data_IF_173280363064
#
_entry.id   IF_173280363064
#
_cell.length_a   1.000
_cell.length_b   1.000
_cell.length_c   1.000
_cell.angle_alpha   90.00
_cell.angle_beta   90.00
_cell.angle_gamma   90.00
#
_symmetry.space_group_name_H-M   'P 1'
#
loop_
_entity.id
_entity.type
_entity.pdbx_description
1 polymer ?
#
# COMPACT_ATOMS: atom_id res chain seq x y z
N UNK A 1 -5.22 27.89 14.60
CA UNK A 1 -5.03 27.86 12.96
C UNK A 1 -3.36 27.85 13.14
N UNK A 2 -2.50 28.12 13.80
CA UNK A 2 -0.93 27.71 13.89
C UNK A 2 -0.51 26.45 14.52
N UNK A 3 -0.83 26.12 15.00
CA UNK A 3 -0.62 24.47 15.87
C UNK A 3 -0.93 23.41 14.44
N UNK A 4 -2.21 23.62 13.76
CA UNK A 4 -2.36 22.64 12.87
C UNK A 4 -1.31 22.70 11.61
N UNK A 5 -0.98 23.48 11.73
CA UNK A 5 0.56 23.76 10.30
C UNK A 5 1.28 23.39 10.83
N UNK A 6 1.89 23.71 12.25
CA UNK A 6 3.43 22.93 12.51
C UNK A 6 3.40 21.15 12.40
N UNK A 7 2.28 20.76 13.40
CA UNK A 7 2.26 19.61 13.50
C UNK A 7 1.89 18.69 12.37
N UNK A 8 0.96 19.16 11.28
CA UNK A 8 0.85 18.48 9.86
C UNK A 8 2.00 18.85 8.83
N UNK A 9 3.02 19.78 8.66
CA UNK A 9 4.06 19.87 7.94
C UNK A 9 5.10 19.07 8.25
N UNK A 10 5.35 18.51 9.50
CA UNK A 10 6.59 17.73 9.99
C UNK A 10 5.72 16.38 9.76
N UNK A 11 4.72 16.02 10.10
CA UNK A 11 4.34 14.69 9.70
C UNK A 11 4.13 13.99 8.51
N UNK A 12 3.46 15.41 7.32
CA UNK A 12 3.37 15.43 6.41
C UNK A 12 5.23 14.57 5.38
N UNK A 13 5.65 14.85 5.76
CA UNK A 13 7.62 15.36 5.06
C UNK A 13 7.43 13.48 5.49
N UNK A 14 7.27 13.50 6.94
CA UNK A 14 7.53 12.11 7.22
C UNK A 14 6.52 10.63 6.58
N UNK A 15 5.51 11.26 5.83
CA UNK A 15 4.57 9.94 5.07
C UNK A 15 4.62 10.11 4.07
N UNK A 16 4.92 11.10 3.41
CA UNK A 16 5.50 11.17 1.90
C UNK A 16 6.87 10.36 1.43
N UNK A 17 7.12 9.40 2.23
CA UNK A 17 8.42 8.70 1.93
C UNK A 17 7.93 7.55 0.27
N UNK A 18 8.33 7.89 -1.09
CA UNK A 18 8.32 6.80 -1.47
C UNK A 18 9.76 5.85 -1.51
N UNK A 19 9.27 5.01 -1.39
CA UNK A 19 10.55 3.65 -1.74
C UNK A 19 10.12 2.53 -2.91
N UNK A 20 11.14 2.96 -4.01
CA UNK A 20 11.58 2.49 -5.15
C UNK A 20 12.46 1.23 -4.94
N UNK A 21 12.19 0.06 -5.24
CA UNK A 21 12.07 -1.23 -5.44
C UNK A 21 12.85 -1.98 -6.58
N UNK A 22 13.65 -2.57 -7.06
CA UNK A 22 13.72 -3.02 -8.36
C UNK A 22 13.93 -5.14 -8.08
N UNK A 23 12.99 -5.72 -8.26
CA UNK A 23 13.66 -7.10 -7.94
C UNK A 23 13.92 -7.70 -9.68
N UNK A 24 14.84 -8.42 -9.19
CA UNK A 24 15.73 -8.96 -10.92
C UNK A 24 15.04 -10.22 -11.28
N UNK A 25 15.16 -10.14 -13.19
CA UNK A 25 15.25 -11.34 -13.13
C UNK A 25 14.84 -12.79 -12.56
N UNK A 26 14.51 -13.48 -12.29
CA UNK A 26 14.75 -14.99 -11.70
C UNK A 26 14.64 -14.83 -10.52
N UNK A 27 14.37 -13.67 -9.62
CA UNK A 27 14.76 -14.02 -8.24
C UNK A 27 12.96 -14.10 -7.54
N UNK A 28 13.04 -14.43 -5.86
CA UNK A 28 11.58 -14.92 -5.77
C UNK A 28 10.66 -13.64 -5.51
N UNK A 29 9.79 -14.06 -6.29
CA UNK A 29 8.44 -12.74 -5.71
C UNK A 29 7.71 -13.02 -5.15
N UNK A 30 7.61 -14.18 -3.86
CA UNK A 30 7.03 -14.42 -3.15
C UNK A 30 6.71 -13.88 -1.69
N UNK A 31 7.43 -13.28 -1.68
CA UNK A 31 7.50 -12.17 -0.80
C UNK A 31 7.05 -10.88 -0.83
N UNK A 32 6.64 -10.63 -2.34
CA UNK A 32 5.67 -9.05 -3.15
C UNK A 32 4.79 -9.41 -2.75
N UNK A 33 4.15 -10.39 -3.76
CA UNK A 33 2.99 -11.22 -4.35
C UNK A 33 2.20 -12.56 -3.36
N UNK A 34 1.55 -12.25 -2.96
CA UNK A 34 0.25 -13.72 -2.95
C UNK A 34 0.35 -14.95 -4.52
N UNK A 35 1.64 -15.23 -4.10
CA UNK A 35 1.85 -16.14 -5.76
C UNK A 35 2.50 -17.68 -5.42
N UNK A 36 1.83 -18.49 -6.05
CA UNK A 36 2.35 -19.77 -5.89
C UNK A 36 2.88 -20.11 -7.26
N UNK A 37 3.91 -20.69 -7.33
CA UNK A 37 4.50 -20.72 -8.75
C UNK A 37 3.87 -19.47 -9.52
N UNK A 38 3.73 -19.88 -10.92
CA UNK A 38 3.52 -19.17 -12.27
C UNK A 38 1.49 -18.66 -11.75
N UNK A 39 1.00 -19.06 -10.60
CA UNK A 39 -0.46 -18.33 -10.84
C UNK A 39 -0.57 -17.49 -9.33
N UNK A 40 -1.44 -16.87 -9.83
CA UNK A 40 -1.95 -15.98 -8.04
C UNK A 40 -2.77 -16.77 -7.46
N UNK A 41 -2.73 -17.11 -6.35
CA UNK A 41 -3.64 -17.40 -5.22
C UNK A 41 -3.94 -16.16 -4.39
N UNK A 42 -5.35 -15.69 -4.67
CA UNK A 42 -6.03 -15.04 -3.84
C UNK A 42 -7.01 -15.44 -3.05
N UNK A 43 -6.77 -15.35 -1.89
CA UNK A 43 -8.47 -16.15 -0.72
C UNK A 43 -9.73 -15.16 -0.52
N UNK A 44 -9.43 -14.18 -1.39
CA UNK A 44 -10.46 -13.37 -1.52
C UNK A 44 -11.83 -13.78 -2.55
N UNK A 45 -13.19 -13.85 -1.85
CA UNK A 45 -14.42 -14.49 -2.43
C UNK A 45 -15.11 -13.27 -3.35
N UNK A 46 -16.52 -13.51 -4.20
CA UNK A 46 -16.94 -12.54 -4.30
C UNK A 46 -18.00 -11.46 -3.46
N UNK A 47 -18.15 -12.18 -2.21
CA UNK A 47 -18.77 -11.54 -1.31
C UNK A 47 -17.48 -10.47 -0.50
N UNK A 48 -16.26 -10.56 -1.06
CA UNK A 48 -15.50 -9.42 -0.42
C UNK A 48 -15.17 -8.58 -1.17
N UNK A 49 -15.92 -8.21 -2.27
CA UNK A 49 -15.91 -7.47 -3.74
C UNK A 49 -16.88 -6.46 -3.34
N UNK A 50 -17.01 -5.23 -3.46
CA UNK A 50 -17.99 -4.60 -3.80
C UNK A 50 -18.18 -4.18 -5.23
N UNK A 51 -17.28 -3.85 -5.83
CA UNK A 51 -17.00 -3.45 -7.48
C UNK A 51 -16.35 -4.12 -8.35
N UNK A 52 -16.47 -4.43 -9.21
CA UNK A 52 -15.39 -5.19 -9.89
C UNK A 52 -15.61 -4.41 -11.58
N UNK A 53 -14.67 -3.74 -11.94
CA UNK A 53 -14.68 -2.70 -13.55
C UNK A 53 -13.79 -3.37 -14.08
N UNK A 54 -13.81 -3.13 -15.37
CA UNK A 54 -13.10 -3.46 -16.80
C UNK A 54 -13.35 -2.69 -17.99
N UNK A 55 -12.26 -2.24 -17.87
CA UNK A 55 -11.93 -1.01 -18.97
C UNK A 55 -10.91 -1.22 -19.82
N UNK A 56 -10.99 -1.32 -21.08
CA UNK A 56 -10.12 -1.34 -22.58
C UNK A 56 -9.35 -0.35 -22.25
N UNK A 57 -7.94 0.45 -23.30
CA UNK A 57 -7.29 1.01 -23.53
C UNK A 57 -7.78 1.48 -25.08
N UNK A 58 -7.33 2.71 -25.36
CA UNK A 58 -8.08 3.25 -26.57
C UNK A 58 -7.75 2.50 -27.59
N UNK A 59 -6.56 1.98 -27.72
CA UNK A 59 -6.38 0.82 -28.74
C UNK A 59 -6.77 -0.27 -28.93
N UNK A 60 -7.23 -1.10 -27.62
CA UNK A 60 -7.27 -2.32 -27.04
C UNK A 60 -6.49 -3.17 -26.21
N UNK A 61 -5.16 -2.34 -26.53
CA UNK A 61 -3.85 -3.54 -26.25
C UNK A 61 -3.32 -3.65 -24.50
N UNK A 62 -4.63 -3.61 -23.94
CA UNK A 62 -4.61 -3.28 -22.27
C UNK A 62 -6.13 -3.59 -21.86
N UNK A 63 -6.07 -4.29 -20.19
CA UNK A 63 -7.30 -4.25 -20.28
C UNK A 63 -7.28 -3.82 -18.86
N UNK A 64 -7.89 -2.97 -18.23
CA UNK A 64 -7.67 -2.47 -16.35
C UNK A 64 -8.25 -3.15 -15.52
N UNK A 65 -8.42 -3.87 -15.14
CA UNK A 65 -9.42 -4.73 -13.77
C UNK A 65 -9.02 -3.68 -12.61
N UNK A 66 -10.43 -3.21 -12.10
CA UNK A 66 -10.57 -2.39 -10.66
C UNK A 66 -11.71 -3.06 -9.72
N UNK A 67 -11.01 -3.46 -8.94
CA UNK A 67 -11.91 -4.27 -7.73
C UNK A 67 -11.89 -3.43 -6.65
N UNK A 68 -13.07 -2.96 -5.77
CA UNK A 68 -13.23 -2.52 -4.89
C UNK A 68 -13.59 -3.02 -3.35
N UNK A 69 -13.15 -3.43 -2.42
CA UNK A 69 -13.30 -4.43 -1.35
C UNK A 69 -13.90 -3.62 -0.27
N UNK A 70 -15.62 -4.45 -0.25
CA UNK A 70 -17.12 -4.23 0.11
C UNK A 70 -16.42 -4.19 1.87
N UNK A 71 -16.61 -3.27 2.44
CA UNK A 71 -17.04 -2.91 4.02
C UNK A 71 -15.09 -3.88 4.21
N UNK A 72 -14.25 -2.94 4.23
CA UNK A 72 -12.80 -3.75 4.30
C UNK A 72 -12.43 -3.59 5.95
N UNK A 73 -12.54 -5.10 5.86
CA UNK A 73 -12.26 -5.45 7.51
C UNK A 73 -10.81 -5.53 7.54
N UNK A 74 -10.25 -5.57 8.89
CA UNK A 74 -8.39 -6.17 8.75
C UNK A 74 -8.27 -7.39 8.11
N UNK A 75 -9.34 -8.34 8.54
CA UNK A 75 -9.07 -10.12 8.12
C UNK A 75 -9.01 -9.94 6.89
N UNK A 76 -10.12 -9.08 5.61
CA UNK A 76 -10.93 -8.87 4.57
C UNK A 76 -8.95 -8.22 3.81
N UNK A 77 -8.94 -6.87 4.29
CA UNK A 77 -7.44 -6.46 3.77
C UNK A 77 -6.06 -7.17 3.93
N UNK A 78 -5.80 -8.07 5.37
CA UNK A 78 -5.22 -9.20 5.17
C UNK A 78 -5.10 -10.18 4.13
N UNK A 79 -6.07 -10.40 3.74
CA UNK A 79 -6.33 -11.45 2.43
C UNK A 79 -6.01 -10.75 1.27
N UNK A 80 -6.05 -9.43 1.10
CA UNK A 80 -6.26 -8.99 -0.77
C UNK A 80 -5.11 -7.99 -0.64
N UNK A 81 -4.13 -7.19 0.66
CA UNK A 81 -3.22 -6.79 0.48
C UNK A 81 -1.55 -7.28 1.14
N UNK A 82 -1.81 -8.81 1.01
CA UNK A 82 -0.92 -9.85 1.64
C UNK A 82 -0.09 -9.16 2.82
N UNK A 83 -0.70 -8.32 3.15
CA UNK A 83 0.01 -7.30 4.79
C UNK A 83 0.67 -8.30 5.73
N UNK A 84 1.56 -8.29 5.80
CA UNK A 84 3.03 -9.07 6.87
C UNK A 84 2.07 -9.41 8.10
N UNK A 85 3.06 -10.21 8.93
CA UNK A 85 2.77 -10.84 10.45
C UNK A 85 2.32 -9.31 11.15
N UNK A 86 1.76 -9.84 12.25
CA UNK A 86 2.03 -8.72 13.49
C UNK A 86 3.43 -8.63 13.78
N UNK A 87 4.01 -8.92 13.78
CA UNK A 87 5.61 -8.27 14.34
C UNK A 87 5.81 -7.44 12.62
N UNK A 88 5.36 -7.04 12.20
CA UNK A 88 6.22 -6.14 10.50
C UNK A 88 5.11 -5.03 11.26
N UNK A 89 4.27 -5.39 11.44
CA UNK A 89 3.26 -4.00 12.27
C UNK A 89 3.67 -3.35 13.33
N UNK A 90 4.16 -4.76 14.23
CA UNK A 90 4.26 -3.87 15.11
C UNK A 90 5.61 -2.79 15.10
N UNK A 91 6.54 -3.60 14.46
CA UNK A 91 7.64 -3.05 13.65
C UNK A 91 7.34 -1.75 13.17
N UNK A 92 6.29 -1.62 12.26
CA UNK A 92 5.75 -0.34 11.57
C UNK A 92 5.74 0.89 12.62
N UNK A 93 4.62 -0.15 13.67
CA UNK A 93 4.04 1.23 14.75
C UNK A 93 5.67 1.84 15.41
N UNK A 94 6.21 0.91 15.57
CA UNK A 94 7.74 1.41 16.29
C UNK A 94 8.14 2.29 15.96
N UNK A 95 8.45 2.20 14.49
CA UNK A 95 9.37 3.26 13.37
C UNK A 95 8.40 4.38 13.32
N UNK A 96 7.01 4.55 13.60
CA UNK A 96 5.99 5.34 13.31
C UNK A 96 6.39 6.72 15.09
N UNK A 97 6.12 5.93 16.08
CA UNK A 97 7.04 6.08 17.43
C UNK A 97 8.01 7.05 17.37
N UNK A 98 9.31 6.42 16.72
CA UNK A 98 10.41 6.78 16.75
C UNK A 98 10.57 8.14 16.17
N UNK A 99 9.83 7.94 14.64
CA UNK A 99 9.89 9.67 13.95
C UNK A 99 9.33 10.37 14.70
N UNK A 100 8.49 10.36 15.60
CA UNK A 100 7.58 11.54 16.80
C UNK A 100 8.01 12.18 17.58
N UNK A 101 9.03 10.90 18.11
CA UNK A 101 9.35 11.09 19.27
C UNK A 101 10.19 12.60 19.54
N UNK A 102 9.75 13.06 20.63
CA UNK A 102 10.55 14.79 21.00
C UNK A 102 9.32 15.70 20.37
N UNK A 103 8.75 15.39 19.55
CA UNK A 103 6.61 16.24 19.24
C UNK A 103 5.44 15.71 20.00
N UNK A 104 5.53 14.47 19.98
CA UNK A 104 4.79 14.17 20.44
C UNK A 104 4.65 12.21 20.93
N UNK A 105 4.27 11.74 21.99
CA UNK A 105 4.04 10.53 22.74
C UNK A 105 2.78 9.74 22.54
N UNK A 106 2.37 8.73 21.72
CA UNK A 106 1.23 7.93 21.99
C UNK A 106 1.51 6.39 22.55
N UNK A 107 0.52 6.10 23.96
CA UNK A 107 0.66 4.73 24.20
C UNK A 107 0.34 3.56 23.13
N UNK A 108 -0.92 3.37 22.55
CA UNK A 108 -1.01 2.65 22.30
C UNK A 108 -2.01 3.24 20.76
N UNK A 109 -3.12 2.34 19.61
CA UNK A 109 -3.76 2.22 18.53
C UNK A 109 -4.67 1.79 19.56
N UNK A 110 -5.43 2.94 19.69
CA UNK A 110 -7.25 3.21 20.14
C UNK A 110 -8.27 2.13 19.12
N UNK A 111 -8.03 2.36 17.90
CA UNK A 111 -8.36 1.73 16.71
C UNK A 111 -7.59 1.65 15.45
N UNK A 112 -7.78 1.20 14.36
CA UNK A 112 -7.08 0.40 13.23
C UNK A 112 -8.75 0.50 12.10
N UNK A 113 -9.00 1.25 10.99
CA UNK A 113 -9.95 1.01 9.90
C UNK A 113 -9.53 1.48 8.98
N UNK A 114 -10.19 0.47 7.82
CA UNK A 114 -9.95 0.91 6.32
C UNK A 114 -11.09 1.69 5.78
N UNK A 115 -10.97 2.63 5.03
CA UNK A 115 -11.83 3.36 4.53
C UNK A 115 -12.00 3.48 2.85
N UNK A 116 -10.82 2.90 2.83
CA UNK A 116 -11.12 2.73 0.54
C UNK A 116 -10.00 1.64 0.73
N UNK A 117 -10.37 0.35 0.34
CA UNK A 117 -9.42 -0.23 -0.39
C UNK A 117 -9.31 -0.70 -1.87
N UNK A 118 -8.76 -1.24 -2.59
CA UNK A 118 -8.73 -1.14 -4.10
C UNK A 118 -7.54 -1.87 -4.81
N UNK A 119 -7.82 -2.99 -5.35
CA UNK A 119 -6.91 -3.58 -6.42
C UNK A 119 -7.15 -3.29 -7.79
N UNK A 120 -6.22 -2.52 -8.68
CA UNK A 120 -6.24 -2.36 -9.95
C UNK A 120 -5.14 -3.22 -10.22
N UNK A 121 -5.19 -3.79 -11.53
CA UNK A 121 -4.31 -4.73 -12.35
C UNK A 121 -4.65 -4.55 -13.93
N UNK A 122 -3.51 -3.94 -14.57
CA UNK A 122 -3.51 -4.13 -16.25
C UNK A 122 -2.90 -5.27 -16.37
N UNK A 123 -4.01 -5.64 -17.71
CA UNK A 123 -3.22 -6.93 -18.10
C UNK A 123 -2.95 -6.62 -19.75
N UNK A 124 -2.14 -7.23 -20.46
CA UNK A 124 -1.95 -7.14 -21.22
C UNK A 124 -2.92 -7.89 -22.13
N UNK A 125 -3.33 -7.65 -23.44
CA UNK A 125 -4.33 -8.53 -24.59
C UNK A 125 -3.80 -8.96 -25.43
N UNK A 126 -2.62 -9.27 -25.85
CA UNK A 126 -1.86 -10.21 -26.79
C UNK A 126 -1.80 -11.21 -25.71
N UNK A 127 -0.84 -11.70 -25.01
CA UNK A 127 -0.94 -12.55 -24.14
C UNK A 127 -1.35 -12.84 -22.49
N UNK A 128 -2.08 -12.04 -22.44
CA UNK A 128 -2.96 -12.26 -21.19
C UNK A 128 -1.85 -11.76 -20.00
N UNK A 129 -0.44 -11.58 -19.87
CA UNK A 129 0.01 -11.37 -18.80
C UNK A 129 -0.38 -10.08 -18.05
N UNK A 130 0.03 -10.26 -17.17
CA UNK A 130 -0.29 -8.90 -16.10
C UNK A 130 0.64 -7.51 -15.97
N UNK A 131 0.75 -6.53 -16.50
CA UNK A 131 1.53 -5.49 -16.74
C UNK A 131 1.46 -4.78 -15.60
N UNK A 132 0.88 -4.80 -14.77
CA UNK A 132 1.07 -4.08 -13.17
C UNK A 132 0.10 -4.44 -12.26
N UNK A 133 0.10 -4.54 -11.08
CA UNK A 133 -0.74 -3.96 -9.65
C UNK A 133 -0.66 -3.21 -9.08
N UNK A 134 -1.43 -2.66 -8.97
CA UNK A 134 -1.72 -1.45 -7.92
C UNK A 134 -2.63 -1.29 -6.63
N UNK A 135 -1.92 -1.56 -5.31
CA UNK A 135 -2.71 -2.02 -3.86
C UNK A 135 -3.01 -0.53 -3.56
N UNK A 136 -4.14 -0.26 -3.30
CA UNK A 136 -4.37 0.97 -2.78
C UNK A 136 -5.04 1.21 -1.23
N UNK A 137 -4.54 1.21 -0.52
CA UNK A 137 -5.61 1.45 1.11
C UNK A 137 -5.72 3.12 1.61
N UNK A 138 -6.63 2.94 1.95
CA UNK A 138 -7.13 4.49 2.94
C UNK A 138 -6.96 3.68 4.42
N UNK A 139 -6.01 4.17 5.56
CA UNK A 139 -6.29 3.80 6.84
C UNK A 139 -6.64 4.90 7.46
N UNK A 140 -7.70 4.40 8.56
CA UNK A 140 -7.82 5.52 10.05
C UNK A 140 -7.28 4.77 11.26
N UNK A 141 -6.52 5.71 11.67
CA UNK A 141 -5.80 5.62 13.27
C UNK A 141 -7.12 6.31 14.14
N UNK A 142 -7.14 6.19 15.50
CA UNK A 142 -7.46 7.15 16.13
C UNK A 142 -6.36 6.27 17.57
N UNK A 143 -6.07 7.41 18.38
CA UNK A 143 -5.20 7.00 18.99
C UNK A 143 -5.33 8.42 20.26
N UNK A 144 -4.67 8.15 21.80
CA UNK A 144 -4.45 9.67 22.55
C UNK A 144 -3.31 9.70 22.22
N UNK A 145 -2.75 11.15 22.25
CA UNK A 145 -1.48 11.57 21.99
C UNK A 145 -1.59 12.42 22.90
N UNK A 146 0.79 12.51 23.64
CA UNK A 146 0.34 13.63 24.69
C UNK A 146 1.61 14.67 23.86
N UNK A 147 1.68 16.00 24.29
CA UNK A 147 2.75 16.34 23.36
C UNK A 147 4.21 16.78 24.31
N UNK A 148 4.90 15.97 23.60
CA UNK A 148 6.52 16.22 23.97
C UNK A 148 7.31 17.30 23.98
N UNK A 149 8.06 17.92 24.45
CA UNK A 149 9.38 19.03 24.40
C UNK A 149 8.51 20.31 23.76
N UNK A 150 8.54 20.68 22.41
CA UNK A 150 7.91 22.51 22.05
C UNK A 150 6.45 21.85 22.05
N UNK A 151 5.85 20.75 21.84
CA UNK A 151 4.55 20.47 22.15
C UNK A 151 4.01 19.95 23.38
N UNK A 152 4.58 20.37 24.61
CA UNK A 152 4.30 19.94 25.56
C UNK A 152 2.96 20.76 26.36
N UNK A 153 2.95 22.15 25.59
CA UNK A 153 1.81 22.78 26.05
C UNK A 153 0.43 22.05 25.53
N UNK A 154 0.26 21.47 24.63
CA UNK A 154 -0.98 21.00 24.36
C UNK A 154 -1.75 19.99 25.16
N UNK A 155 -0.43 19.41 25.97
CA UNK A 155 -1.26 18.28 26.93
C UNK A 155 -1.52 16.95 26.18
N UNK A 156 -3.20 16.49 26.70
CA UNK A 156 -3.39 14.84 26.28
C UNK A 156 -4.16 15.12 25.91
N UNK A 157 -4.35 14.75 24.34
CA UNK A 157 -5.73 14.95 23.61
C UNK A 157 -6.24 13.79 22.95
N UNK A 158 -6.98 13.54 22.45
CA UNK A 158 -7.98 12.31 21.45
C UNK A 158 -7.44 12.88 19.63
N UNK A 159 -6.87 12.03 19.06
CA UNK A 159 -6.35 12.01 17.82
C UNK A 159 -6.65 11.59 17.27
N UNK A 160 -7.16 11.94 15.39
CA UNK A 160 -7.15 10.67 14.47
C UNK A 160 -6.23 11.43 13.26
N UNK A 161 -5.84 9.84 12.89
CA UNK A 161 -5.21 10.22 11.57
C UNK A 161 -5.45 9.37 10.16
N UNK A 162 -5.42 9.91 9.50
CA UNK A 162 -5.94 8.98 8.30
C UNK A 162 -4.73 9.42 7.30
N UNK A 163 -4.52 8.42 6.51
CA UNK A 163 -3.18 8.06 5.08
C UNK A 163 -3.36 7.23 4.38
N UNK A 164 -3.27 7.50 2.91
CA UNK A 164 -3.20 6.25 2.05
C UNK A 164 -2.14 5.77 1.95
N UNK A 165 -1.89 4.20 1.14
CA UNK A 165 -0.97 3.67 0.80
C UNK A 165 -1.12 3.30 -0.66
N UNK A 166 -0.46 3.25 -1.20
CA UNK A 166 -0.44 2.83 -2.81
C UNK A 166 1.23 1.92 -3.02
N UNK A 167 1.17 0.74 -3.20
CA UNK A 167 2.12 -0.02 -3.79
C UNK A 167 1.72 -0.30 -4.99
N UNK A 168 2.75 -0.08 -6.05
CA UNK A 168 2.92 -0.52 -7.28
C UNK A 168 3.71 -1.22 -7.66
N UNK A 169 3.20 -2.55 -8.54
CA UNK A 169 4.40 -3.31 -9.02
C UNK A 169 4.01 -3.19 -10.44
N UNK A 170 4.97 -3.26 -11.25
CA UNK A 170 5.11 -3.03 -12.62
C UNK A 170 5.79 -4.59 -13.10
N UNK A 171 5.55 -5.13 -13.99
CA UNK A 171 5.65 -6.45 -14.30
C UNK A 171 7.03 -6.49 -15.90
N UNK A 172 7.52 -6.58 -15.46
CA UNK A 172 8.36 -7.15 -17.09
C UNK A 172 8.48 -8.47 -17.29
N UNK A 173 7.99 -9.35 -18.61
CA UNK A 173 7.86 -10.90 -18.50
C UNK A 173 9.61 -10.94 -19.58
N UNK A 174 9.82 -10.19 -19.96
CA UNK A 174 10.89 -10.68 -21.07
C UNK A 174 12.16 -10.61 -20.02
N UNK A 175 12.64 -11.60 -20.51
CA UNK A 175 13.82 -12.32 -19.87
C UNK A 175 14.46 -11.72 -21.08
N UNK A 176 15.93 -10.99 -19.63
CA UNK A 176 16.74 -10.15 -20.55
C UNK A 176 18.14 -10.95 -21.26
N UNK A 177 18.36 -12.11 -21.06
CA UNK A 177 19.07 -13.10 -22.01
C UNK A 177 18.49 -12.93 -23.56
N UNK A 178 17.14 -12.75 -23.79
CA UNK A 178 16.56 -12.80 -25.39
C UNK A 178 16.63 -11.64 -26.24
N UNK A 179 17.09 -10.69 -25.18
CA UNK A 179 17.76 -9.62 -25.82
C UNK A 179 18.66 -9.65 -26.94
N UNK A 180 18.95 -10.03 -27.75
CA UNK A 180 19.49 -10.07 -28.83
C UNK A 180 19.72 -8.41 -29.47
N UNK A 181 20.82 -7.77 -29.36
CA UNK A 181 21.02 -6.59 -29.71
C UNK A 181 21.38 -6.68 -31.20
N UNK A 182 20.30 -5.85 -31.77
CA UNK A 182 20.34 -5.88 -32.79
C UNK A 182 21.42 -4.71 -33.61
N UNK A 183 23.01 -5.47 -33.63
CA UNK A 183 23.75 -4.60 -34.31
C UNK A 183 23.53 -3.75 -35.34
N UNK A 184 23.64 -2.51 -34.83
CA UNK A 184 22.68 -1.55 -36.32
C UNK A 184 24.22 -1.84 -37.11
N UNK A 185 23.87 -2.07 -38.69
CA UNK A 185 24.91 -2.06 -39.48
C UNK A 185 25.00 -0.62 -40.16
#
# INVERSE_FOLDING_TARGET
PTLKKFVFAGTKKAFEESRNAETKYGEDLTALFPVSGESWSSTLTAADVESAEIEASEDNSRRTLTLVIKEPSVDVVKKAFNLGSEADRDAAVKEFRDKLKGYISFTDIESLTYTECRIICVINTEDNTVASVEYIRTEKITTTITGDGTLAGIGTLPCSFEYTYGEKYEMNWTDPSTTTTAEAD
#
